data_IF_988300298524
#
_entry.id   IF_988300298524
#
_cell.length_a   1.000
_cell.length_b   1.000
_cell.length_c   1.000
_cell.angle_alpha   90.00
_cell.angle_beta   90.00
_cell.angle_gamma   90.00
#
_symmetry.space_group_name_H-M   'P 1'
#
loop_
_entity.id
_entity.type
_entity.pdbx_description
1 polymer ?
#
# COMPACT_ATOMS: atom_id res chain seq x y z
N UNK A 1 -16.15 10.55 -4.67
CA UNK A 1 -16.86 9.54 -5.37
C UNK A 1 -15.82 8.88 -6.76
N UNK A 2 -15.04 8.97 -6.69
CA UNK A 2 -14.01 8.43 -8.02
C UNK A 2 -12.78 8.00 -7.56
N UNK A 3 -12.34 7.58 -6.18
CA UNK A 3 -11.19 7.09 -5.95
C UNK A 3 -10.79 5.79 -6.47
N UNK A 4 -11.98 5.03 -6.57
CA UNK A 4 -11.95 3.56 -7.28
C UNK A 4 -11.54 3.66 -8.55
N UNK A 5 -12.21 4.40 -9.41
CA UNK A 5 -11.96 4.93 -10.91
C UNK A 5 -10.63 4.91 -11.16
N UNK A 6 -9.79 6.11 -10.42
CA UNK A 6 -8.65 6.54 -10.30
C UNK A 6 -7.58 6.44 -10.19
N UNK A 7 -7.23 4.98 -8.96
CA UNK A 7 -6.16 4.32 -8.58
C UNK A 7 -5.51 3.67 -9.26
N UNK A 8 -5.81 3.02 -10.38
CA UNK A 8 -4.27 2.83 -11.55
C UNK A 8 -4.33 4.09 -12.66
N UNK A 9 -4.42 5.26 -12.16
CA UNK A 9 -3.70 5.93 -13.26
C UNK A 9 -2.21 6.56 -12.49
N UNK A 10 -1.49 6.53 -13.38
CA UNK A 10 0.10 7.02 -13.25
C UNK A 10 0.61 8.30 -13.15
N UNK A 11 -0.78 9.33 -13.63
CA UNK A 11 -0.39 10.41 -14.01
C UNK A 11 -1.24 11.18 -13.49
N UNK A 12 -1.75 11.72 -12.46
CA UNK A 12 -2.94 12.59 -11.77
C UNK A 12 -2.98 12.48 -10.25
N UNK A 13 -2.64 13.77 -9.93
CA UNK A 13 -2.62 14.46 -8.51
C UNK A 13 -3.55 13.90 -7.41
N UNK A 14 -4.73 13.78 -8.42
CA UNK A 14 -5.96 13.76 -7.45
C UNK A 14 -6.56 12.47 -7.50
N UNK A 15 -6.25 11.47 -8.13
CA UNK A 15 -6.52 9.77 -8.27
C UNK A 15 -6.25 9.35 -7.22
N UNK A 16 -5.03 9.48 -6.39
CA UNK A 16 -5.29 8.74 -4.80
C UNK A 16 -4.98 9.93 -3.82
N UNK A 17 -5.09 8.89 -2.46
CA UNK A 17 -5.08 10.16 -1.30
C UNK A 17 -4.03 10.57 -0.98
N UNK A 18 -2.53 10.24 -1.54
CA UNK A 18 -1.23 10.31 -1.38
C UNK A 18 -0.92 10.42 -0.23
N UNK A 19 -1.73 9.55 0.80
CA UNK A 19 -1.42 9.33 2.30
C UNK A 19 -0.38 8.69 2.83
N UNK A 20 0.57 8.10 1.90
CA UNK A 20 1.54 6.92 1.87
C UNK A 20 2.69 7.19 2.92
N UNK A 21 3.67 8.54 2.54
CA UNK A 21 4.62 9.17 2.98
C UNK A 21 4.32 9.70 4.16
N UNK A 22 3.16 9.82 4.76
CA UNK A 22 2.91 10.53 5.88
C UNK A 22 2.21 9.23 6.99
N UNK A 23 1.94 8.12 6.40
CA UNK A 23 1.00 6.82 7.37
C UNK A 23 2.31 6.16 7.45
N UNK A 24 3.74 6.25 6.50
CA UNK A 24 4.92 5.25 6.77
C UNK A 24 5.82 6.03 7.52
N UNK A 25 5.67 7.10 7.70
CA UNK A 25 6.91 7.90 8.38
C UNK A 25 5.84 7.76 10.10
N UNK A 26 4.75 7.69 10.51
CA UNK A 26 3.82 7.53 11.49
C UNK A 26 3.97 9.25 12.35
N UNK A 27 3.58 9.84 10.92
CA UNK A 27 3.33 11.36 10.94
C UNK A 27 1.58 11.76 10.95
N UNK A 28 1.24 10.10 10.74
CA UNK A 28 -0.44 10.50 10.46
C UNK A 28 -0.58 8.96 11.08
N UNK A 29 -1.85 9.07 12.17
CA UNK A 29 -2.42 7.66 12.56
C UNK A 29 -3.48 6.92 11.61
N UNK A 30 -3.47 5.35 11.23
CA UNK A 30 -3.84 5.20 10.59
C UNK A 30 -5.17 5.62 11.17
N UNK A 31 -5.82 5.22 12.35
CA UNK A 31 -6.79 5.09 13.30
C UNK A 31 -7.69 6.73 13.05
N UNK A 32 -6.73 7.83 12.85
CA UNK A 32 -7.68 8.79 12.53
C UNK A 32 -7.87 9.22 11.54
N UNK A 33 -6.80 8.67 10.57
CA UNK A 33 -7.42 8.46 8.98
C UNK A 33 -9.19 7.78 8.75
N UNK A 34 -9.26 6.75 9.53
CA UNK A 34 -10.31 5.88 9.70
C UNK A 34 -11.43 6.54 10.52
N UNK A 35 -11.32 7.49 11.05
CA UNK A 35 -12.04 8.24 11.93
C UNK A 35 -12.28 9.58 11.00
N UNK A 36 -11.37 9.78 10.11
CA UNK A 36 -11.82 11.23 9.27
C UNK A 36 -12.76 10.60 7.90
N UNK A 37 -12.59 9.22 7.56
CA UNK A 37 -13.20 8.54 6.80
C UNK A 37 -14.60 8.53 6.81
N UNK A 38 -14.69 8.21 8.27
CA UNK A 38 -16.42 7.75 8.92
C UNK A 38 -17.00 9.21 8.97
N UNK A 39 -16.58 10.04 9.54
CA UNK A 39 -16.77 11.00 9.82
C UNK A 39 -17.35 12.03 8.09
N UNK A 40 -16.53 11.97 7.25
CA UNK A 40 -16.59 12.07 5.94
C UNK A 40 -17.60 11.69 5.34
N UNK A 41 -18.35 10.38 5.32
CA UNK A 41 -19.70 9.36 5.00
C UNK A 41 -20.80 9.92 5.87
N UNK A 42 -20.31 10.21 6.95
CA UNK A 42 -21.79 10.93 7.85
C UNK A 42 -22.07 11.94 7.53
N UNK A 43 -21.21 13.04 6.99
CA UNK A 43 -21.65 14.03 6.50
C UNK A 43 -22.05 14.34 5.14
N UNK A 44 -21.27 13.59 4.14
CA UNK A 44 -21.19 13.73 2.58
C UNK A 44 -22.09 12.63 2.13
N UNK A 45 -21.33 11.68 2.13
CA UNK A 45 -21.95 10.24 1.18
C UNK A 45 -21.03 9.00 1.59
N UNK A 46 -21.43 8.56 1.61
CA UNK A 46 -20.59 6.83 1.66
C UNK A 46 -21.04 5.83 0.51
N UNK A 47 -19.64 6.03 -0.09
CA UNK A 47 -19.84 4.96 -1.72
C UNK A 47 -18.49 4.14 -1.46
N UNK A 48 -18.99 3.54 -2.58
CA UNK A 48 -17.49 2.25 -2.98
C UNK A 48 -16.21 2.93 -2.91
N UNK A 49 -15.98 4.40 -3.07
CA UNK A 49 -14.66 4.90 -3.28
C UNK A 49 -14.30 4.98 -2.23
N UNK A 50 -15.15 5.52 -0.79
CA UNK A 50 -14.47 5.69 0.61
C UNK A 50 -14.60 4.43 1.25
N UNK A 51 -15.19 3.36 1.01
CA UNK A 51 -14.77 1.80 1.41
C UNK A 51 -13.70 0.96 0.60
N UNK A 52 -13.33 1.64 -0.62
CA UNK A 52 -11.89 1.04 -1.15
C UNK A 52 -11.03 1.75 -0.49
N UNK A 53 -10.91 3.46 -0.04
CA UNK A 53 -9.90 3.85 0.99
C UNK A 53 -9.59 2.85 2.28
N UNK A 54 -10.56 2.49 2.72
CA UNK A 54 -10.94 2.09 3.71
C UNK A 54 -9.75 0.51 3.28
N UNK A 55 -10.47 -0.23 2.71
CA UNK A 55 -10.01 -1.30 2.32
C UNK A 55 -8.63 -1.52 2.13
N UNK A 56 -7.51 -0.48 1.56
CA UNK A 56 -6.48 -0.34 1.25
C UNK A 56 -5.34 0.11 2.29
N UNK A 57 -6.20 0.69 3.76
CA UNK A 57 -6.00 1.13 4.78
C UNK A 57 -5.48 -0.65 5.98
N UNK A 58 -6.72 -1.31 5.60
CA UNK A 58 -6.47 -2.55 5.80
C UNK A 58 -5.14 -3.56 5.38
N UNK A 59 -4.83 -3.37 4.29
CA UNK A 59 -3.72 -3.94 3.27
C UNK A 59 -2.65 -3.72 4.32
N UNK A 60 -2.55 -1.99 4.30
CA UNK A 60 -1.63 -1.70 5.50
C UNK A 60 -0.68 -2.41 6.68
N UNK A 61 -2.28 -2.56 7.58
CA UNK A 61 -2.60 -3.15 8.39
C UNK A 61 -2.18 -4.65 8.31
N UNK A 62 -2.58 -5.36 7.36
CA UNK A 62 -2.02 -6.82 6.76
C UNK A 62 -0.40 -6.88 6.99
N UNK A 63 0.15 -6.36 6.25
CA UNK A 63 1.39 -6.23 5.98
C UNK A 63 2.51 -5.99 7.20
N UNK A 64 2.47 -5.40 7.99
CA UNK A 64 2.44 -4.59 9.14
C UNK A 64 2.35 -6.23 10.28
N UNK A 65 1.27 -6.85 10.58
CA UNK A 65 0.93 -8.38 10.88
C UNK A 65 1.85 -8.87 10.13
N UNK A 66 1.92 -8.79 9.01
CA UNK A 66 2.18 -10.41 8.27
C UNK A 66 4.04 -10.16 8.47
N UNK A 67 4.95 -9.30 8.43
CA UNK A 67 6.01 -8.67 8.94
C UNK A 67 6.03 -8.90 10.10
N UNK A 68 5.84 -8.74 11.43
CA UNK A 68 5.73 -8.95 12.98
C UNK A 68 5.96 -11.08 12.73
N UNK A 69 4.40 -11.72 12.19
CA UNK A 69 4.64 -13.15 12.48
C UNK A 69 5.90 -13.56 11.52
N UNK A 70 6.52 -13.01 10.42
CA UNK A 70 7.24 -13.64 9.63
C UNK A 70 8.73 -13.01 9.47
N UNK A 71 8.74 -12.16 10.45
CA UNK A 71 10.16 -11.77 10.80
C UNK A 71 11.52 -11.55 9.42
N UNK A 72 12.44 -11.95 9.67
CA UNK A 72 13.47 -12.22 8.77
C UNK A 72 13.33 -12.95 7.95
N UNK A 73 12.54 -14.16 8.22
CA UNK A 73 11.42 -14.92 6.84
C UNK A 73 10.95 -14.59 5.58
N UNK A 74 10.64 -13.21 5.86
CA UNK A 74 9.77 -12.31 5.17
C UNK A 74 10.90 -12.17 3.81
N UNK A 75 12.21 -11.29 4.36
CA UNK A 75 12.99 -11.18 3.36
C UNK A 75 14.16 -11.99 3.16
N UNK A 76 14.00 -13.29 3.39
CA UNK A 76 14.85 -14.18 2.97
C UNK A 76 14.50 -14.77 1.22
N UNK A 77 15.62 -15.00 0.61
CA UNK A 77 15.84 -15.81 -1.05
C UNK A 77 14.37 -16.27 -0.94
N UNK A 78 13.91 -17.27 -0.31
CA UNK A 78 12.88 -18.67 -0.98
C UNK A 78 11.70 -17.75 -0.35
N UNK A 79 11.29 -16.85 0.28
CA UNK A 79 10.47 -16.06 0.96
C UNK A 79 9.97 -16.91 2.32
N UNK A 80 8.77 -16.65 2.20
CA UNK A 80 8.16 -17.19 3.87
C UNK A 80 7.26 -18.33 2.98
N UNK A 81 7.28 -18.45 1.60
CA UNK A 81 6.61 -19.98 1.34
C UNK A 81 7.71 -21.02 1.25
N UNK A 82 8.79 -20.43 1.16
CA UNK A 82 10.22 -21.13 0.98
C UNK A 82 10.51 -21.99 -0.42
N UNK A 83 9.95 -20.86 -1.30
CA UNK A 83 9.81 -21.72 -2.23
C UNK A 83 10.85 -20.94 -3.37
N UNK A 84 12.04 -22.07 -3.46
CA UNK A 84 13.45 -22.26 -4.37
C UNK A 84 12.68 -21.53 -5.83
N UNK A 85 13.01 -20.44 -6.39
CA UNK A 85 12.83 -20.09 -7.15
C UNK A 85 14.20 -19.58 -8.18
N UNK A 86 14.55 -20.27 -9.42
CA UNK A 86 15.62 -19.87 -10.31
C UNK A 86 15.50 -18.48 -10.23
N UNK A 87 16.42 -17.98 -9.86
CA UNK A 87 16.50 -16.23 -10.00
C UNK A 87 18.41 -15.98 -10.32
N UNK A 88 18.14 -15.05 -11.69
CA UNK A 88 19.72 -14.98 -12.09
C UNK A 88 19.90 -13.62 -12.10
N UNK A 89 20.82 -13.15 -11.62
CA UNK A 89 21.29 -11.88 -11.05
C UNK A 89 22.19 -11.27 -12.10
N UNK A 90 21.48 -10.62 -13.08
CA UNK A 90 22.78 -9.74 -13.62
C UNK A 90 22.71 -8.28 -13.51
N UNK A 91 23.70 -7.67 -13.09
CA UNK A 91 24.11 -6.71 -12.61
C UNK A 91 23.76 -5.62 -13.60
N UNK A 92 24.41 -5.73 -14.60
CA UNK A 92 24.36 -4.52 -15.97
C UNK A 92 22.71 -4.52 -16.11
N UNK A 93 21.49 -5.67 -16.08
CA UNK A 93 20.34 -5.51 -16.35
C UNK A 93 19.65 -5.18 -15.22
N UNK A 94 19.81 -5.23 -13.90
CA UNK A 94 19.28 -4.19 -12.46
C UNK A 94 19.58 -2.91 -13.04
N UNK A 95 21.26 -2.45 -12.72
CA UNK A 95 21.46 -0.99 -13.66
C UNK A 95 21.08 -0.64 -14.63
N UNK A 96 20.19 -1.41 -15.56
CA UNK A 96 19.87 -0.59 -16.88
C UNK A 96 18.33 0.02 -16.55
N UNK A 97 16.96 -1.06 -15.58
CA UNK A 97 15.95 -1.06 -15.46
C UNK A 97 15.99 -0.24 -13.92
N UNK A 98 17.23 0.13 -12.99
CA UNK A 98 17.04 1.22 -12.41
C UNK A 98 17.03 2.50 -12.62
N UNK A 99 17.98 2.68 -13.95
CA UNK A 99 18.02 3.88 -15.11
C UNK A 99 17.30 4.84 -15.70
N UNK A 100 15.92 3.72 -15.38
CA UNK A 100 14.77 4.12 -16.33
C UNK A 100 14.97 3.78 -17.88
#
# INVERSE_FOLDING_TARGET
ANYKVTRNALDDWGSSSKFAPWLANGCLSVREVVAAIEQYERQHTRNDSTYWLWFELLWREYFYWYALKHGGRLFSRDGVQRKRRPVTFYGHRFKAGARG
#
